data_IF_907980859250
#
_entry.id   IF_907980859250
#
_cell.length_a   1.000
_cell.length_b   1.000
_cell.length_c   1.000
_cell.angle_alpha   90.00
_cell.angle_beta   90.00
_cell.angle_gamma   90.00
#
_symmetry.space_group_name_H-M   'P 1'
#
loop_
_entity.id
_entity.type
_entity.pdbx_description
1 polymer ?
#
# COMPACT_ATOMS: atom_id res chain seq x y z
N UNK A 1 -3.85 -17.63 -25.50
CA UNK A 1 -5.71 -16.52 -25.99
C UNK A 1 -5.87 -15.44 -24.69
N UNK A 2 -5.20 -14.35 -25.55
CA UNK A 2 -5.39 -12.62 -24.19
C UNK A 2 -7.16 -12.42 -25.23
N UNK A 3 -7.85 -13.36 -23.90
CA UNK A 3 -9.03 -12.85 -24.65
C UNK A 3 -9.25 -11.48 -23.26
N UNK A 4 -8.98 -10.69 -23.90
CA UNK A 4 -9.41 -9.03 -23.54
C UNK A 4 -10.36 -9.24 -22.36
N UNK A 5 -9.67 -8.86 -21.26
CA UNK A 5 -10.03 -8.08 -20.30
C UNK A 5 -10.03 -6.81 -20.45
N UNK A 6 -10.85 -6.13 -21.65
CA UNK A 6 -10.66 -5.02 -22.22
C UNK A 6 -10.39 -3.90 -21.49
N UNK A 7 -9.27 -3.63 -20.90
CA UNK A 7 -7.98 -2.74 -20.55
C UNK A 7 -8.95 -1.54 -19.65
N UNK A 8 -10.21 -1.46 -19.86
CA UNK A 8 -10.25 -0.44 -18.81
C UNK A 8 -11.53 -1.17 -18.23
N UNK A 9 -11.46 -1.92 -17.26
CA UNK A 9 -12.78 -2.18 -16.19
C UNK A 9 -13.33 -1.14 -15.80
N UNK A 10 -14.23 -0.69 -16.34
CA UNK A 10 -14.27 0.34 -15.16
C UNK A 10 -14.71 0.06 -14.25
N UNK A 11 -15.33 -1.15 -13.82
CA UNK A 11 -14.96 -1.66 -12.26
C UNK A 11 -14.06 -1.28 -11.61
N UNK A 12 -12.49 -1.82 -11.90
CA UNK A 12 -11.31 -1.75 -11.33
C UNK A 12 -11.15 -0.12 -10.81
N UNK A 13 -10.66 0.82 -11.99
CA UNK A 13 -10.66 2.05 -11.27
C UNK A 13 -11.85 2.94 -10.67
N UNK A 14 -13.30 2.47 -10.77
CA UNK A 14 -13.88 2.80 -9.39
C UNK A 14 -13.86 2.05 -8.38
N UNK A 15 -13.33 1.38 -8.41
CA UNK A 15 -12.55 0.74 -6.80
C UNK A 15 -10.90 1.57 -6.40
N UNK A 16 -10.81 1.35 -7.02
CA UNK A 16 -9.05 2.13 -7.40
C UNK A 16 -10.36 3.61 -6.35
N UNK A 17 -10.83 4.56 -6.95
CA UNK A 17 -11.00 5.37 -6.21
C UNK A 17 -12.04 5.49 -5.18
N UNK A 18 -12.64 4.39 -4.89
CA UNK A 18 -13.33 3.93 -3.62
C UNK A 18 -12.48 3.98 -2.50
N UNK A 19 -11.37 3.26 -2.79
CA UNK A 19 -9.83 3.10 -1.84
C UNK A 19 -9.95 4.56 -1.23
N UNK A 20 -9.38 5.13 -2.86
CA UNK A 20 -9.05 6.50 -2.37
C UNK A 20 -9.39 7.45 -1.82
N UNK A 21 -11.06 7.73 -1.89
CA UNK A 21 -12.28 7.88 -0.89
C UNK A 21 -12.42 7.89 0.59
N UNK A 22 -12.60 6.19 0.81
CA UNK A 22 -12.33 5.73 1.63
C UNK A 22 -11.05 6.19 3.08
N UNK A 23 -9.92 6.04 2.29
CA UNK A 23 -8.84 6.95 2.86
C UNK A 23 -8.49 8.28 2.91
N UNK A 24 -9.76 8.50 2.67
CA UNK A 24 -9.62 10.30 2.50
C UNK A 24 -8.22 10.75 1.81
N UNK A 25 -7.94 10.01 0.79
CA UNK A 25 -6.51 10.85 0.03
C UNK A 25 -6.44 12.04 -0.59
N UNK A 26 -5.42 12.52 -0.41
CA UNK A 26 -5.27 14.01 -1.29
C UNK A 26 -5.27 13.99 -2.52
N UNK A 27 -5.81 14.58 -3.26
CA UNK A 27 -5.74 14.34 -4.79
C UNK A 27 -4.56 14.30 -5.63
N UNK A 28 -2.86 14.74 -5.09
CA UNK A 28 -2.04 14.00 -5.80
C UNK A 28 -1.95 12.54 -5.39
N UNK A 29 -2.54 12.34 -4.80
CA UNK A 29 -2.06 10.09 -4.27
C UNK A 29 -3.49 9.70 -4.93
N UNK A 30 -4.35 10.70 -5.13
CA UNK A 30 -5.55 10.02 -6.01
C UNK A 30 -5.24 9.69 -7.60
N UNK A 31 -4.52 11.72 -8.09
CA UNK A 31 -3.58 11.38 -9.28
C UNK A 31 -2.72 10.20 -9.60
N UNK A 32 -1.66 9.97 -8.85
CA UNK A 32 -0.65 8.64 -9.11
C UNK A 32 -1.46 7.71 -8.46
N UNK A 33 -2.96 7.10 -7.83
CA UNK A 33 -3.51 5.87 -8.69
C UNK A 33 -3.88 5.66 -9.53
N UNK A 34 -4.35 6.43 -10.24
CA UNK A 34 -4.78 6.77 -11.39
C UNK A 34 -3.58 6.40 -12.72
N UNK A 35 -2.73 7.06 -12.83
CA UNK A 35 -1.57 6.45 -13.55
C UNK A 35 -1.25 5.78 -13.23
N UNK A 36 -1.18 4.98 -11.81
CA UNK A 36 -0.62 3.62 -11.98
C UNK A 36 -1.35 2.49 -12.23
N UNK A 37 -2.77 2.79 -11.84
CA UNK A 37 -3.81 1.87 -12.73
C UNK A 37 -3.29 1.67 -14.49
N UNK A 38 -3.31 2.86 -14.97
CA UNK A 38 -3.15 3.35 -16.74
C UNK A 38 -1.62 2.28 -16.78
N UNK A 39 -0.44 2.50 -16.18
CA UNK A 39 0.51 2.47 -16.47
C UNK A 39 0.83 0.64 -16.17
N UNK A 40 -0.22 0.23 -15.18
CA UNK A 40 -0.17 -1.42 -15.21
C UNK A 40 -0.64 -2.12 -16.26
N UNK A 41 -2.28 -1.63 -16.88
CA UNK A 41 -2.76 -1.94 -18.14
C UNK A 41 -1.70 -1.62 -19.34
N UNK A 42 -1.06 -1.13 -19.31
CA UNK A 42 -0.26 -0.96 -20.50
C UNK A 42 1.21 -1.50 -20.52
N UNK A 43 1.55 -1.95 -19.41
CA UNK A 43 2.64 -2.74 -19.63
C UNK A 43 2.66 -4.26 -19.39
N UNK A 44 3.42 -5.24 -20.35
CA UNK A 44 2.90 -6.52 -20.15
C UNK A 44 3.19 -7.43 -19.59
N UNK A 45 2.82 -8.81 -19.30
CA UNK A 45 3.14 -9.71 -18.45
C UNK A 45 4.76 -10.02 -18.81
N UNK A 46 5.54 -9.74 -18.07
CA UNK A 46 6.82 -10.18 -18.35
C UNK A 46 7.06 -12.04 -19.02
N UNK A 47 7.74 -12.28 -20.32
CA UNK A 47 7.66 -13.40 -20.38
C UNK A 47 8.99 -14.31 -19.96
N UNK A 48 8.33 -15.62 -19.66
CA UNK A 48 9.03 -16.96 -19.55
C UNK A 48 10.99 -16.74 -19.55
N UNK A 49 11.07 -16.22 -20.94
CA UNK A 49 12.13 -15.81 -21.73
C UNK A 49 13.35 -14.52 -21.15
N UNK A 50 12.11 -13.91 -20.36
CA UNK A 50 13.03 -12.78 -19.75
C UNK A 50 14.00 -12.80 -18.80
N UNK A 51 14.89 -12.65 -18.34
CA UNK A 51 16.18 -13.18 -17.82
C UNK A 51 16.38 -12.73 -15.70
N UNK A 52 14.95 -11.87 -15.80
CA UNK A 52 15.06 -11.10 -14.30
C UNK A 52 13.98 -12.35 -13.70
N UNK A 53 12.69 -12.79 -14.55
CA UNK A 53 11.78 -13.67 -14.71
C UNK A 53 11.59 -15.14 -14.87
N UNK A 54 12.40 -15.47 -15.73
CA UNK A 54 12.87 -16.98 -15.86
C UNK A 54 12.72 -17.94 -15.26
N UNK A 55 12.88 -17.56 -13.61
CA UNK A 55 12.90 -18.61 -12.33
C UNK A 55 11.74 -18.36 -11.64
N UNK A 56 10.84 -17.66 -12.03
CA UNK A 56 9.35 -17.12 -11.57
C UNK A 56 8.44 -17.25 -12.36
N UNK A 57 8.02 -18.53 -11.81
CA UNK A 57 6.50 -19.21 -12.79
C UNK A 57 5.19 -17.77 -12.10
N UNK A 58 4.63 -16.96 -13.48
CA UNK A 58 3.24 -16.23 -12.49
C UNK A 58 2.33 -16.74 -13.26
N UNK A 59 2.52 -17.75 -14.13
CA UNK A 59 1.13 -18.57 -14.84
C UNK A 59 0.07 -18.48 -14.42
N UNK A 60 0.50 -19.11 -12.80
CA UNK A 60 -1.21 -19.55 -12.58
C UNK A 60 -1.28 -18.37 -11.55
N UNK A 61 -1.47 -17.31 -11.65
CA UNK A 61 -2.08 -16.48 -11.22
C UNK A 61 -3.02 -15.71 -12.09
N UNK A 62 -4.23 -15.52 -11.54
CA UNK A 62 -5.70 -14.87 -12.18
C UNK A 62 -5.42 -14.50 -11.70
N UNK A 63 -5.01 -12.74 -12.55
CA UNK A 63 -4.66 -11.60 -11.71
C UNK A 63 -6.27 -11.29 -11.74
N UNK A 64 -7.38 -10.90 -12.16
CA UNK A 64 -8.59 -11.06 -12.75
C UNK A 64 -9.29 -11.66 -11.09
N UNK A 65 -9.27 -12.59 -10.31
CA UNK A 65 -9.33 -12.88 -9.12
C UNK A 65 -9.36 -11.91 -7.93
N UNK A 66 -8.42 -11.40 -8.35
CA UNK A 66 -7.32 -10.43 -7.27
C UNK A 66 -8.00 -8.88 -7.25
N UNK A 67 -8.93 -8.82 -6.10
CA UNK A 67 -9.04 -7.67 -5.85
C UNK A 67 -8.89 -6.56 -4.68
N UNK A 68 -8.41 -5.64 -4.94
CA UNK A 68 -8.00 -4.63 -3.36
C UNK A 68 -9.12 -4.82 -2.53
N UNK A 69 -8.95 -5.25 -1.21
CA UNK A 69 -9.83 -5.25 -0.20
C UNK A 69 -10.68 -3.62 0.45
N UNK A 70 -10.96 -3.18 0.88
CA UNK A 70 -11.33 -2.16 1.34
C UNK A 70 -10.60 -2.35 2.84
N UNK A 71 -10.00 -1.42 3.49
CA UNK A 71 -9.31 -1.76 5.01
C UNK A 71 -10.61 -2.00 5.68
N UNK A 72 -10.43 -3.04 6.97
CA UNK A 72 -11.76 -3.51 7.95
C UNK A 72 -11.98 -2.26 8.50
N UNK A 73 -13.22 -2.01 8.96
CA UNK A 73 -13.58 -0.71 10.00
C UNK A 73 -12.87 -1.45 10.97
N UNK A 74 -12.91 -1.79 12.12
CA UNK A 74 -12.00 -2.72 13.28
C UNK A 74 -11.80 -4.05 13.53
N UNK A 75 -10.39 -4.58 13.16
CA UNK A 75 -10.42 -5.45 13.85
C UNK A 75 -9.06 -5.73 15.24
N UNK A 76 -9.93 -6.58 15.78
CA UNK A 76 -9.18 -6.39 17.29
C UNK A 76 -7.42 -7.49 17.05
N UNK A 77 -7.20 -7.15 18.03
CA UNK A 77 -5.53 -7.99 18.38
C UNK A 77 -5.91 -9.15 18.19
N UNK A 78 -5.64 -10.57 17.27
CA UNK A 78 -5.64 -11.47 18.09
C UNK A 78 -4.67 -11.88 19.35
N UNK A 79 -5.17 -12.77 20.37
CA UNK A 79 -4.66 -12.86 21.39
C UNK A 79 -3.12 -13.33 21.41
N UNK A 80 -2.60 -14.15 20.20
CA UNK A 80 -0.67 -14.63 20.40
C UNK A 80 0.02 -13.16 19.60
N UNK A 81 -1.45 -12.26 18.61
CA UNK A 81 -0.17 -10.79 18.61
C UNK A 81 0.06 -10.11 19.83
N UNK A 82 -1.18 -9.86 20.77
CA UNK A 82 -1.54 -8.51 21.59
C UNK A 82 -0.03 -9.44 23.01
N UNK A 83 0.04 -10.34 23.01
CA UNK A 83 0.48 -10.92 23.92
C UNK A 83 2.51 -10.76 22.86
N UNK A 84 2.88 -10.82 21.84
CA UNK A 84 3.81 -10.80 21.72
C UNK A 84 4.47 -9.41 21.69
N UNK A 85 3.51 -8.76 21.15
CA UNK A 85 3.49 -7.00 20.96
C UNK A 85 3.69 -6.18 22.22
N UNK A 86 3.26 -6.52 23.49
CA UNK A 86 3.13 -6.48 25.08
C UNK A 86 4.80 -6.95 25.21
N UNK A 87 5.23 -7.86 24.73
CA UNK A 87 6.67 -8.47 24.94
C UNK A 87 7.84 -7.61 24.67
N UNK A 88 7.62 -7.74 23.17
CA UNK A 88 8.46 -6.36 22.99
C UNK A 88 8.74 -5.40 22.52
N UNK A 89 7.15 -4.30 23.49
CA UNK A 89 7.13 -3.25 23.46
C UNK A 89 8.13 -2.51 24.37
N UNK A 90 8.82 -3.14 25.35
CA UNK A 90 9.40 -2.53 26.49
C UNK A 90 10.84 -1.66 25.38
N UNK A 91 11.55 -2.31 24.25
CA UNK A 91 12.68 -2.18 24.15
C UNK A 91 12.45 -1.16 22.53
N UNK A 92 11.38 -0.83 22.49
CA UNK A 92 11.46 -0.34 21.10
C UNK A 92 10.88 0.94 21.07
N UNK A 93 11.10 2.05 20.16
CA UNK A 93 10.46 3.34 20.43
C UNK A 93 9.13 3.27 19.88
N UNK A 94 8.68 2.28 19.06
CA UNK A 94 7.89 2.57 18.54
C UNK A 94 7.20 1.05 18.03
N UNK A 95 6.03 0.45 17.37
CA UNK A 95 5.25 -0.57 17.74
C UNK A 95 4.01 -0.38 16.45
N UNK A 96 4.15 -1.03 15.11
CA UNK A 96 2.99 -0.99 14.45
C UNK A 96 2.38 -2.78 14.11
N UNK A 97 1.07 -2.79 13.83
CA UNK A 97 0.76 -4.02 13.84
C UNK A 97 -0.12 -3.80 12.57
N UNK A 98 0.00 -4.63 11.54
CA UNK A 98 -1.31 -4.66 10.12
C UNK A 98 -1.78 -6.11 10.13
N UNK A 99 -2.81 -5.87 9.98
CA UNK A 99 -3.77 -7.23 9.93
C UNK A 99 -4.17 -7.09 8.87
N UNK A 100 -3.83 -7.91 7.22
CA UNK A 100 -4.13 -7.66 5.98
C UNK A 100 -4.13 -6.81 5.72
N UNK A 101 -3.07 -5.65 5.68
CA UNK A 101 -3.02 -4.33 5.07
C UNK A 101 -3.99 -3.36 6.13
N UNK A 102 -4.34 -4.06 7.42
CA UNK A 102 -5.36 -2.85 7.92
C UNK A 102 -4.64 -2.23 9.17
N UNK A 103 -3.99 -1.26 9.47
CA UNK A 103 -3.42 -1.20 10.82
C UNK A 103 -3.98 -1.71 11.79
N UNK A 104 -3.72 -2.07 12.88
CA UNK A 104 -4.75 -2.60 13.84
C UNK A 104 -4.20 -1.84 15.29
N UNK A 105 -2.55 -1.87 15.25
CA UNK A 105 -2.32 -1.64 16.24
C UNK A 105 -0.97 -0.52 16.18
N UNK A 106 -1.38 0.76 16.89
CA UNK A 106 -0.10 1.64 16.82
C UNK A 106 0.71 2.42 18.02
N UNK A 107 1.89 2.35 18.18
CA UNK A 107 2.37 2.69 19.44
C UNK A 107 3.69 3.28 19.42
N UNK A 108 4.14 4.55 19.65
CA UNK A 108 5.26 5.56 19.78
C UNK A 108 5.22 6.08 20.95
N UNK A 109 6.91 5.78 21.15
CA UNK A 109 7.09 6.14 22.43
C UNK A 109 7.11 7.81 22.69
N UNK A 110 7.02 8.18 24.25
CA UNK A 110 6.66 9.71 24.24
C UNK A 110 8.48 10.45 23.70
N UNK A 111 9.23 9.53 23.97
CA UNK A 111 10.63 10.17 23.35
C UNK A 111 10.97 10.57 22.21
N UNK A 112 10.52 9.30 21.27
CA UNK A 112 10.76 9.63 19.74
C UNK A 112 9.40 10.50 19.10
N UNK A 113 7.97 10.52 19.67
CA UNK A 113 7.46 11.66 19.26
C UNK A 113 7.86 13.13 19.53
N UNK A 114 8.61 13.04 21.07
CA UNK A 114 9.27 14.58 21.18
C UNK A 114 10.17 14.94 20.45
N UNK A 115 10.32 14.09 19.55
CA UNK A 115 12.07 14.05 18.30
C UNK A 115 11.32 14.41 17.18
N UNK A 116 10.28 14.14 16.89
CA UNK A 116 9.56 14.77 15.63
C UNK A 116 9.35 13.31 14.77
N UNK A 117 9.78 11.89 15.54
CA UNK A 117 9.71 11.37 14.37
C UNK A 117 8.00 10.93 13.89
N UNK A 118 7.64 10.74 12.61
CA UNK A 118 6.87 10.26 12.29
C UNK A 118 6.46 8.67 11.97
N UNK A 119 5.66 8.19 12.84
CA UNK A 119 5.72 6.96 13.00
C UNK A 119 4.58 6.28 12.96
N UNK A 120 3.80 5.88 11.67
CA UNK A 120 2.19 5.72 11.53
C UNK A 120 2.84 5.01 10.34
N UNK A 121 1.18 4.51 9.91
CA UNK A 121 0.61 3.68 8.40
C UNK A 121 0.93 4.91 7.21
N UNK A 122 0.95 4.23 6.34
CA UNK A 122 1.10 5.31 5.15
C UNK A 122 -0.56 6.05 5.00
N UNK A 123 -1.63 5.26 4.81
CA UNK A 123 -2.72 6.65 4.79
C UNK A 123 -2.69 7.16 6.09
N UNK A 124 -2.47 6.87 7.37
CA UNK A 124 -2.15 7.99 8.54
C UNK A 124 -1.45 9.37 7.56
N UNK A 125 -0.17 8.89 7.41
CA UNK A 125 0.70 10.05 7.11
C UNK A 125 0.44 10.79 6.14
N UNK A 126 -0.14 9.84 4.57
CA UNK A 126 -0.82 10.89 4.11
C UNK A 126 -1.73 11.75 4.12
N UNK A 127 -2.52 11.49 5.11
CA UNK A 127 -3.83 12.59 5.84
C UNK A 127 -3.03 13.45 6.62
N UNK A 128 -2.31 13.37 7.68
CA UNK A 128 -2.04 13.94 8.51
C UNK A 128 -0.55 15.00 8.10
N UNK A 129 0.44 14.22 7.37
CA UNK A 129 1.50 15.02 6.50
C UNK A 129 1.68 15.22 5.24
N UNK A 130 0.67 15.50 4.47
CA UNK A 130 0.87 15.57 2.73
C UNK A 130 1.77 16.33 2.51
N UNK A 131 2.03 17.34 2.86
CA UNK A 131 3.64 17.54 2.13
C UNK A 131 4.66 17.29 2.64
N UNK A 132 4.68 16.31 3.29
CA UNK A 132 6.14 15.44 3.66
C UNK A 132 5.80 14.39 3.07
N UNK A 133 4.74 13.80 2.41
CA UNK A 133 4.67 12.23 1.96
C UNK A 133 4.32 12.86 0.31
N UNK A 134 4.64 13.89 -0.10
CA UNK A 134 4.68 14.46 -1.14
C UNK A 134 5.72 14.98 -2.01
N UNK A 135 6.62 15.52 -0.78
CA UNK A 135 8.00 15.53 -1.31
C UNK A 135 8.60 14.23 -1.36
N UNK A 136 8.10 13.22 -0.64
CA UNK A 136 8.94 11.49 -0.41
C UNK A 136 8.93 10.70 -1.78
N UNK A 137 7.51 11.20 -2.19
CA UNK A 137 7.09 10.72 -3.83
C UNK A 137 7.68 11.23 -4.69
N UNK A 138 7.65 12.51 -4.72
CA UNK A 138 8.33 12.83 -5.58
C UNK A 138 10.09 12.79 -5.48
N UNK A 139 10.52 12.52 -4.89
CA UNK A 139 11.95 12.28 -4.22
C UNK A 139 11.81 10.71 -4.84
N UNK A 140 11.27 10.05 -4.84
CA UNK A 140 11.10 9.15 -5.21
C UNK A 140 11.60 8.91 -6.37
N UNK A 141 9.97 9.51 -7.16
CA UNK A 141 10.55 9.49 -8.79
C UNK A 141 11.43 10.20 -9.45
N UNK A 142 11.72 11.31 -8.92
CA UNK A 142 12.80 11.74 -9.26
C UNK A 142 13.83 10.90 -9.23
N UNK A 143 14.52 9.77 -8.44
CA UNK A 143 15.59 9.14 -8.11
C UNK A 143 15.38 8.19 -9.44
N UNK A 144 14.59 7.36 -9.95
CA UNK A 144 14.09 6.59 -10.52
C UNK A 144 14.35 7.22 -12.10
N UNK A 145 14.74 8.06 -12.36
CA UNK A 145 15.20 9.08 -13.71
C UNK A 145 14.58 8.08 -14.73
N UNK A 146 14.06 8.11 -15.20
CA UNK A 146 13.34 7.23 -16.70
C UNK A 146 12.43 8.55 -17.23
#
# INVERSE_FOLDING_TARGET
>A
MKDTLTTTSPAGLELIEAISRHLAEPEWAVAHRRAAWNRFWETPTPPRTHEHWRRTDISHLVLEEIAPALPAEHRSLPDWLDNTIHGAARRVGGTLAFLDGTLVYERITDSVRKAGVVFTSWSQAVQQHPXXXXXXXXXXXXKRGL
#
